data_IF_934853039532
#
_entry.id   IF_934853039532
#
_cell.length_a   1.000
_cell.length_b   1.000
_cell.length_c   1.000
_cell.angle_alpha   90.00
_cell.angle_beta   90.00
_cell.angle_gamma   90.00
#
_symmetry.space_group_name_H-M   'P 1'
#
loop_
_entity.id
_entity.type
_entity.pdbx_description
1 polymer ?
#
# COMPACT_ATOMS: atom_id res chain seq x y z
N UNK A 1 -20.79 7.58 17.56
CA UNK A 1 -20.35 8.38 16.04
C UNK A 1 -19.27 7.70 15.41
N UNK A 2 -19.37 7.40 14.14
CA UNK A 2 -18.34 7.08 13.61
C UNK A 2 -17.26 8.29 13.16
N UNK A 3 -16.16 8.36 13.46
CA UNK A 3 -15.24 9.61 13.07
C UNK A 3 -14.50 9.38 11.85
N UNK A 4 -15.52 10.20 10.88
CA UNK A 4 -14.84 10.05 9.26
C UNK A 4 -13.92 10.60 9.22
N UNK A 5 -12.66 10.34 8.97
CA UNK A 5 -11.54 11.17 8.84
C UNK A 5 -11.75 11.53 6.70
N UNK A 6 -11.14 12.54 6.76
CA UNK A 6 -11.19 13.69 5.67
C UNK A 6 -10.42 12.86 4.72
N UNK A 7 -10.87 12.41 3.43
CA UNK A 7 -10.21 11.46 2.36
C UNK A 7 -9.29 12.49 2.04
N UNK A 8 -8.80 13.66 1.88
CA UNK A 8 -7.48 14.15 1.88
C UNK A 8 -6.30 13.52 2.97
N UNK A 9 -6.31 12.51 4.20
CA UNK A 9 -5.26 11.75 4.79
C UNK A 9 -5.19 10.58 4.10
N UNK A 10 -6.02 10.05 3.42
CA UNK A 10 -5.73 9.12 2.45
C UNK A 10 -5.29 9.12 1.53
N UNK A 11 -5.16 10.04 0.77
CA UNK A 11 -4.28 10.45 -0.63
C UNK A 11 -3.38 11.64 -0.63
N UNK A 12 -2.24 11.68 -0.93
CA UNK A 12 -1.85 12.76 -0.86
C UNK A 12 -2.02 13.03 -2.62
N UNK A 13 -2.60 14.28 -2.70
CA UNK A 13 -2.38 14.56 -4.39
C UNK A 13 -1.42 14.44 -5.24
N UNK A 14 -1.56 13.93 -6.41
CA UNK A 14 -0.85 14.18 -7.81
C UNK A 14 -0.52 15.54 -8.19
N UNK A 15 0.74 16.21 -8.03
CA UNK A 15 0.66 17.44 -8.48
C UNK A 15 -0.27 18.74 -7.96
N UNK A 16 -0.67 19.17 -8.91
CA UNK A 16 -2.08 19.88 -8.93
C UNK A 16 -3.53 19.06 -8.69
N UNK A 17 -3.15 18.01 -8.91
CA UNK A 17 -4.65 17.16 -9.04
C UNK A 17 -4.91 16.75 -7.45
N UNK A 18 -6.47 16.98 -7.05
CA UNK A 18 -6.75 16.27 -5.93
C UNK A 18 -7.02 14.97 -5.91
N UNK A 19 -6.68 13.70 -5.35
CA UNK A 19 -7.30 12.31 -5.25
C UNK A 19 -8.29 12.08 -4.42
N UNK A 20 -9.51 11.83 -4.87
CA UNK A 20 -10.66 11.74 -3.68
C UNK A 20 -11.55 10.25 -4.01
N UNK A 21 -11.82 9.45 -3.07
CA UNK A 21 -12.25 7.99 -3.17
C UNK A 21 -14.00 8.01 -3.24
N UNK A 22 -14.79 8.07 -3.84
CA UNK A 22 -16.10 7.41 -4.03
C UNK A 22 -16.40 6.05 -3.62
N UNK A 23 -16.74 5.45 -2.91
CA UNK A 23 -17.72 4.37 -1.90
C UNK A 23 -19.24 4.09 -2.81
N UNK A 24 -19.42 5.37 -3.34
CA UNK A 24 -20.87 4.76 -4.04
C UNK A 24 -20.79 3.93 -4.99
N UNK A 25 -19.48 3.12 -5.40
CA UNK A 25 -19.32 2.21 -6.16
C UNK A 25 -19.94 2.43 -8.15
N UNK A 26 -19.02 4.10 -8.12
CA UNK A 26 -19.42 4.45 -9.43
C UNK A 26 -18.10 3.47 -11.04
N UNK A 27 -17.53 4.79 -11.57
CA UNK A 27 -16.18 3.87 -12.47
C UNK A 27 -15.25 2.65 -11.63
N UNK A 28 -15.50 1.34 -11.76
CA UNK A 28 -14.59 0.27 -10.74
C UNK A 28 -14.07 0.11 -11.43
N UNK A 29 -12.44 0.49 -11.09
CA UNK A 29 -11.47 0.06 -11.42
C UNK A 29 -11.02 -1.70 -10.64
N UNK A 30 -10.64 -2.53 -10.56
CA UNK A 30 -10.27 -3.73 -10.83
C UNK A 30 -8.92 -3.59 -9.34
N UNK A 31 -8.17 -2.33 -9.92
CA UNK A 31 -7.11 -2.13 -8.87
C UNK A 31 -7.23 -1.03 -8.28
N UNK A 32 -8.13 -0.20 -8.13
CA UNK A 32 -8.43 1.02 -7.22
C UNK A 32 -8.21 0.58 -5.68
N UNK A 33 -8.62 -0.39 -5.42
CA UNK A 33 -8.85 -0.64 -4.11
C UNK A 33 -6.65 -0.73 -3.51
N UNK A 34 -5.85 -1.57 -4.10
CA UNK A 34 -4.84 -1.17 -4.31
C UNK A 34 -4.39 -0.22 -3.33
N UNK A 35 -4.61 1.25 -3.90
CA UNK A 35 -3.92 2.55 -3.46
C UNK A 35 -4.13 2.50 -1.55
N UNK A 36 -5.68 2.31 -1.71
CA UNK A 36 -5.90 2.25 -0.04
C UNK A 36 -5.21 1.59 0.80
N UNK A 37 -5.55 0.02 -0.13
CA UNK A 37 -4.24 -1.18 1.06
C UNK A 37 -2.94 -0.47 0.91
N UNK A 38 -2.21 0.22 0.52
CA UNK A 38 -0.60 0.65 0.21
C UNK A 38 -0.28 1.34 1.22
N UNK A 39 -1.83 2.83 1.48
CA UNK A 39 -1.65 3.37 2.64
C UNK A 39 -1.97 3.03 3.84
N UNK A 40 -2.99 2.33 3.99
CA UNK A 40 -3.06 1.02 5.04
C UNK A 40 -1.87 0.32 5.56
N UNK A 41 -1.36 -0.16 5.02
CA UNK A 41 -0.10 -1.05 5.02
C UNK A 41 1.48 0.15 5.52
N UNK A 42 1.14 0.96 4.95
CA UNK A 42 2.22 2.26 5.52
C UNK A 42 2.34 3.12 6.55
N UNK A 43 0.58 3.35 6.61
CA UNK A 43 -0.02 3.25 8.30
C UNK A 43 0.79 2.46 9.55
N UNK A 44 0.22 1.24 9.12
CA UNK A 44 0.68 -0.06 10.39
C UNK A 44 1.32 -0.30 10.06
N UNK A 45 2.47 -0.39 9.07
CA UNK A 45 3.78 -1.22 8.56
C UNK A 45 3.29 -2.79 8.82
N UNK A 46 2.77 -3.06 8.43
CA UNK A 46 2.36 -3.81 8.66
C UNK A 46 3.25 -5.32 7.54
N UNK A 47 3.73 -4.92 6.46
CA UNK A 47 4.48 -5.78 5.38
C UNK A 47 5.67 -5.73 5.87
N UNK A 48 6.02 -4.70 6.32
CA UNK A 48 7.61 -4.15 7.41
C UNK A 48 7.89 -5.17 8.42
N UNK A 49 6.78 -5.23 9.13
CA UNK A 49 6.93 -6.17 10.13
C UNK A 49 7.06 -7.43 9.91
N UNK A 50 5.91 -8.29 8.96
CA UNK A 50 5.58 -9.09 8.80
C UNK A 50 7.30 -9.46 8.02
N UNK A 51 7.91 -8.80 7.33
CA UNK A 51 9.28 -9.46 6.23
C UNK A 51 10.66 -9.26 7.12
N UNK A 52 10.33 -9.43 8.74
CA UNK A 52 11.44 -9.11 9.43
C UNK A 52 11.13 -11.28 10.07
N UNK A 53 10.30 -11.66 10.10
CA UNK A 53 10.14 -12.72 9.99
C UNK A 53 10.27 -13.91 9.06
N UNK A 54 10.55 -12.91 7.62
CA UNK A 54 10.96 -14.16 6.69
C UNK A 54 12.81 -14.00 6.39
N UNK A 55 12.61 -15.68 6.50
CA UNK A 55 14.22 -16.01 6.50
C UNK A 55 14.22 -16.22 5.24
N UNK A 56 15.10 -15.22 4.35
CA UNK A 56 15.73 -14.75 3.13
C UNK A 56 17.06 -15.78 2.95
N UNK A 57 17.40 -16.75 2.46
CA UNK A 57 18.30 -17.44 2.73
C UNK A 57 19.55 -17.02 1.12
N UNK A 58 18.80 -15.92 0.27
CA UNK A 58 19.54 -15.67 -0.62
C UNK A 58 20.40 -14.89 -0.11
N UNK A 59 21.59 -14.93 -1.47
CA UNK A 59 23.08 -14.45 -1.57
C UNK A 59 22.82 -12.67 -1.34
N UNK A 60 22.91 -12.02 -0.50
CA UNK A 60 22.54 -10.48 0.07
C UNK A 60 23.28 -9.78 -1.12
N UNK A 61 24.57 -9.89 -2.03
CA UNK A 61 25.88 -9.50 -2.84
C UNK A 61 24.53 -9.87 -4.28
N UNK A 62 24.00 -10.72 -4.35
CA UNK A 62 23.33 -10.99 -5.94
C UNK A 62 21.56 -10.47 -5.34
N UNK A 63 21.44 -10.01 -4.13
CA UNK A 63 20.25 -9.07 -4.28
C UNK A 63 19.78 -7.82 -4.79
N UNK A 64 19.15 -7.39 -5.75
CA UNK A 64 18.38 -6.10 -5.85
C UNK A 64 17.53 -5.88 -5.38
N UNK A 65 16.35 -6.57 -4.95
CA UNK A 65 14.84 -6.84 -4.21
C UNK A 65 14.96 -6.82 -3.06
N UNK A 66 14.85 -6.33 -1.87
CA UNK A 66 14.66 -6.93 -0.06
C UNK A 66 13.78 -7.71 -0.61
N UNK A 67 13.54 -8.63 0.60
CA UNK A 67 11.97 -9.33 0.68
C UNK A 67 11.34 -8.67 1.26
N UNK A 68 11.29 -7.37 1.78
CA UNK A 68 10.04 -6.46 1.84
C UNK A 68 9.07 -5.94 0.29
N UNK A 69 10.39 -5.64 -0.77
CA UNK A 69 10.22 -5.41 -1.82
C UNK A 69 9.23 -6.39 -2.33
N UNK A 70 9.73 -7.89 -2.57
CA UNK A 70 9.24 -8.70 -2.97
C UNK A 70 7.88 -9.39 -1.94
N UNK A 71 7.59 -8.96 -1.08
CA UNK A 71 6.17 -9.25 -0.39
C UNK A 71 5.17 -8.20 -0.85
N UNK A 72 5.91 -7.05 -0.78
CA UNK A 72 4.97 -5.80 -1.59
C UNK A 72 4.43 -5.99 -2.86
N UNK A 73 5.32 -6.58 -3.42
CA UNK A 73 4.92 -7.15 -4.92
C UNK A 73 3.81 -7.80 -4.71
N UNK A 74 4.12 -8.81 -4.24
CA UNK A 74 2.88 -9.92 -4.11
C UNK A 74 1.83 -9.49 -3.44
N UNK A 75 1.30 -8.92 -2.21
CA UNK A 75 0.52 -8.26 -1.94
C UNK A 75 0.03 -7.21 -2.47
N UNK A 76 0.19 -6.36 -3.54
CA UNK A 76 -0.35 -5.58 -4.36
C UNK A 76 -0.38 -5.64 -5.82
N UNK A 77 0.14 -6.68 -6.15
CA UNK A 77 0.48 -6.65 -8.01
C UNK A 77 1.83 -6.05 -8.10
#
# INVERSE_FOLDING_TARGET
MTNCKRQQELFQGFSRRKIEVSFAGGDVTSDGGILILRKVDKLLRLTERASRFLVDPRRRKSCIHEALDMLRQRVYG
#
